data_IF_269476348339
#
_entry.id   IF_269476348339
#
_cell.length_a   1.000
_cell.length_b   1.000
_cell.length_c   1.000
_cell.angle_alpha   90.00
_cell.angle_beta   90.00
_cell.angle_gamma   90.00
#
_symmetry.space_group_name_H-M   'P 1'
#
loop_
_entity.id
_entity.type
_entity.pdbx_description
1 polymer ?
#
# COMPACT_ATOMS: atom_id res chain seq x y z
N UNK A 1 3.09 36.26 20.42
CA UNK A 1 2.36 35.60 19.19
C UNK A 1 2.63 34.71 18.32
N UNK A 2 2.68 33.99 18.27
CA UNK A 2 3.05 32.71 17.51
C UNK A 2 1.62 32.59 17.05
N UNK A 3 2.06 33.01 15.51
CA UNK A 3 1.31 32.28 14.36
C UNK A 3 1.57 30.63 14.65
N UNK A 4 0.13 29.99 14.52
CA UNK A 4 -0.53 28.98 14.46
C UNK A 4 -0.69 28.21 12.85
N UNK A 5 0.61 28.09 12.34
CA UNK A 5 0.81 27.62 11.07
C UNK A 5 0.00 26.69 11.09
N UNK A 6 -1.37 26.42 10.62
CA UNK A 6 -2.50 25.16 10.89
C UNK A 6 -1.88 24.26 9.67
N UNK A 7 -1.36 23.11 9.91
CA UNK A 7 -1.75 22.32 8.70
C UNK A 7 -2.58 21.88 7.84
N UNK A 8 -2.71 22.45 6.69
CA UNK A 8 -3.70 22.34 5.70
C UNK A 8 -3.85 20.95 6.05
N UNK A 9 -4.48 20.31 6.25
CA UNK A 9 -5.02 18.89 6.19
C UNK A 9 -6.05 19.36 4.47
N UNK A 10 -5.49 19.48 3.09
CA UNK A 10 -5.59 18.73 2.09
C UNK A 10 -6.43 18.18 1.59
N UNK A 11 -6.45 18.18 0.77
CA UNK A 11 -7.28 18.09 -0.63
C UNK A 11 -8.24 16.89 -0.14
N UNK A 12 -9.56 17.42 -0.11
CA UNK A 12 -10.89 16.24 -0.33
C UNK A 12 -10.78 15.21 -1.41
N UNK A 13 -11.43 14.10 -0.50
CA UNK A 13 -10.86 12.57 -1.25
C UNK A 13 -12.15 12.92 -2.44
N UNK A 14 -11.41 12.82 -3.92
CA UNK A 14 -12.24 12.70 -5.01
C UNK A 14 -13.12 11.48 -4.80
N UNK A 15 -14.50 12.11 -4.36
CA UNK A 15 -15.68 10.77 -4.21
C UNK A 15 -15.98 10.66 -5.43
N UNK A 16 -15.93 9.75 -5.65
CA UNK A 16 -16.33 8.49 -6.90
C UNK A 16 -17.37 7.81 -6.05
N UNK A 17 -18.86 8.40 -6.65
CA UNK A 17 -20.07 7.65 -5.66
C UNK A 17 -20.14 6.30 -6.06
N UNK A 18 -19.64 5.69 -6.11
CA UNK A 18 -20.03 4.20 -6.52
C UNK A 18 -18.89 2.76 -6.06
N UNK A 19 -17.82 3.45 -6.27
CA UNK A 19 -16.97 2.19 -6.02
C UNK A 19 -15.75 2.05 -4.89
N UNK A 20 -15.91 2.21 -3.57
CA UNK A 20 -15.76 2.44 -2.38
C UNK A 20 -14.33 2.49 -2.45
N UNK A 21 -13.82 3.13 -3.66
CA UNK A 21 -12.40 3.94 -3.66
C UNK A 21 -12.33 5.10 -3.63
N UNK A 22 -11.40 5.30 -2.60
CA UNK A 22 -10.73 6.96 -1.81
C UNK A 22 -9.34 7.13 -2.36
N UNK A 23 -9.17 8.11 -2.57
CA UNK A 23 -7.86 8.99 -2.81
C UNK A 23 -7.06 9.88 -2.19
N UNK A 24 -6.04 9.70 -1.37
CA UNK A 24 -5.43 10.97 -0.61
C UNK A 24 -3.53 11.00 -0.96
N UNK A 25 -3.51 12.56 -0.52
CA UNK A 25 -2.50 12.62 -0.97
C UNK A 25 -1.34 12.59 0.37
N UNK A 26 -0.12 11.85 0.45
CA UNK A 26 0.26 11.71 1.87
C UNK A 26 2.04 12.89 1.39
N UNK A 27 2.28 13.59 2.59
CA UNK A 27 3.55 14.08 1.99
C UNK A 27 4.81 13.86 1.28
N UNK A 28 5.50 14.49 0.20
CA UNK A 28 5.84 14.33 -0.38
C UNK A 28 7.50 13.24 0.14
N UNK A 29 7.87 14.35 1.64
CA UNK A 29 9.20 13.43 1.72
C UNK A 29 9.33 12.26 2.59
N UNK A 30 7.55 12.14 2.73
CA UNK A 30 7.49 10.23 2.91
C UNK A 30 7.70 9.68 1.98
N UNK A 31 7.04 9.79 0.90
CA UNK A 31 7.58 9.09 -0.84
C UNK A 31 8.88 9.50 -1.13
N UNK A 32 9.55 9.93 -0.80
CA UNK A 32 10.82 10.22 -0.78
C UNK A 32 11.94 9.56 -0.31
N UNK A 33 11.58 9.35 0.96
CA UNK A 33 12.31 9.06 2.03
C UNK A 33 12.19 7.02 1.67
N UNK A 34 10.69 6.97 1.28
CA UNK A 34 10.34 5.30 0.78
C UNK A 34 11.38 5.47 -0.40
N UNK A 35 11.68 6.18 -1.46
CA UNK A 35 12.10 5.82 -2.53
C UNK A 35 13.83 5.87 -2.26
N UNK A 36 14.05 6.52 -1.32
CA UNK A 36 15.29 6.68 -1.00
C UNK A 36 15.66 5.12 -0.06
N UNK A 37 14.90 4.33 0.52
CA UNK A 37 15.11 3.33 1.19
C UNK A 37 15.42 2.12 -0.02
N UNK A 38 14.34 2.41 -0.75
CA UNK A 38 14.73 1.57 -2.17
C UNK A 38 15.78 1.20 -2.67
N UNK A 39 16.49 2.72 -2.87
CA UNK A 39 17.61 2.83 -3.80
C UNK A 39 18.57 2.15 -2.62
N UNK A 40 18.69 2.48 -1.61
CA UNK A 40 19.72 2.12 -0.92
C UNK A 40 20.21 0.57 -0.09
N UNK A 41 19.25 0.10 -0.94
CA UNK A 41 18.75 -1.40 0.25
C UNK A 41 18.83 -2.18 -1.40
N UNK A 42 19.70 -1.93 -2.26
CA UNK A 42 19.58 -2.83 -3.01
C UNK A 42 19.82 -4.76 -3.04
N UNK A 43 20.17 -4.91 -2.13
CA UNK A 43 20.49 -6.22 -1.76
C UNK A 43 19.54 -6.80 -1.11
N UNK A 44 17.97 -6.13 -0.71
CA UNK A 44 16.35 -6.95 -0.58
C UNK A 44 16.16 -7.14 -1.74
N UNK A 45 16.51 -5.94 -2.75
CA UNK A 45 15.36 -6.69 -3.94
C UNK A 45 15.55 -7.88 -4.75
N UNK A 46 14.23 -8.16 -5.00
CA UNK A 46 13.77 -9.25 -5.31
C UNK A 46 12.83 -9.02 -7.05
N UNK A 47 13.07 -10.29 -7.65
CA UNK A 47 11.89 -10.11 -8.62
C UNK A 47 10.73 -10.66 -8.00
N UNK A 48 9.89 -9.88 -8.75
CA UNK A 48 7.88 -9.47 -8.35
C UNK A 48 7.65 -10.39 -8.72
N UNK A 49 6.75 -11.66 -7.66
CA UNK A 49 6.19 -12.90 -7.90
C UNK A 49 4.67 -12.79 -7.97
N UNK A 50 4.20 -13.55 -8.60
CA UNK A 50 2.88 -13.88 -9.15
C UNK A 50 2.66 -15.41 -7.83
N UNK A 51 1.26 -15.42 -7.36
CA UNK A 51 1.03 -16.56 -6.33
C UNK A 51 0.09 -17.38 -7.04
N UNK A 52 0.56 -18.81 -7.39
CA UNK A 52 -0.07 -19.90 -8.30
C UNK A 52 -0.14 -20.98 -7.07
N UNK A 53 -1.86 -21.11 -7.41
CA UNK A 53 -2.40 -22.35 -6.78
C UNK A 53 -1.38 -23.96 -6.63
N UNK A 54 -0.96 -24.36 -5.73
CA UNK A 54 -0.10 -25.66 -5.48
C UNK A 54 1.18 -25.02 -6.01
N UNK A 55 1.62 -24.39 -6.31
CA UNK A 55 3.29 -23.61 -6.59
C UNK A 55 3.61 -22.51 -5.69
N UNK A 56 2.97 -22.23 -5.43
CA UNK A 56 3.50 -20.78 -4.25
C UNK A 56 3.82 -19.29 -5.32
N UNK A 57 4.97 -19.03 -4.91
CA UNK A 57 5.45 -17.43 -5.56
C UNK A 57 6.30 -18.45 -6.96
N UNK A 58 5.37 -17.93 -8.13
CA UNK A 58 6.28 -17.90 -9.22
C UNK A 58 6.93 -16.38 -9.74
N UNK A 59 7.36 -16.85 -10.43
CA UNK A 59 8.44 -15.36 -11.26
C UNK A 59 7.94 -15.88 -12.70
N UNK A 60 6.67 -14.95 -13.03
CA UNK A 60 6.03 -14.61 -14.48
C UNK A 60 5.95 -13.24 -15.02
N UNK A 61 6.90 -13.29 -15.99
CA UNK A 61 7.22 -11.62 -16.61
C UNK A 61 5.92 -11.08 -17.18
N UNK A 62 5.12 -12.23 -17.74
CA UNK A 62 4.23 -11.99 -18.52
C UNK A 62 3.05 -11.12 -17.78
N UNK A 63 2.60 -11.77 -16.69
CA UNK A 63 1.59 -11.86 -15.29
C UNK A 63 2.58 -10.61 -14.75
N UNK A 64 3.79 -10.44 -13.92
CA UNK A 64 4.38 -9.58 -13.27
C UNK A 64 5.15 -9.01 -13.80
N UNK A 65 5.57 -7.94 -14.46
CA UNK A 65 7.70 -7.45 -14.52
C UNK A 65 7.70 -6.57 -13.34
N UNK A 66 8.71 -7.02 -12.29
CA UNK A 66 8.39 -5.83 -10.78
C UNK A 66 9.83 -6.00 -10.37
N UNK A 67 10.34 -5.68 -9.51
CA UNK A 67 11.52 -5.63 -8.59
C UNK A 67 10.90 -4.83 -7.27
N UNK A 68 10.55 -5.75 -6.23
CA UNK A 68 9.98 -5.65 -5.01
C UNK A 68 11.03 -5.89 -3.44
N UNK A 69 10.56 -4.84 -2.79
CA UNK A 69 11.55 -5.10 -1.36
C UNK A 69 10.18 -5.09 -0.41
N UNK A 70 10.28 -6.42 0.46
CA UNK A 70 9.41 -6.71 0.91
C UNK A 70 9.53 -6.31 2.68
N UNK A 71 7.84 -5.28 3.32
CA UNK A 71 8.14 -4.62 4.53
C UNK A 71 7.46 -5.47 5.05
N UNK A 72 8.41 -5.87 6.95
CA UNK A 72 7.27 -6.39 7.83
C UNK A 72 6.63 -5.51 8.27
N UNK A 73 5.16 -5.61 8.34
CA UNK A 73 4.50 -5.21 9.13
C UNK A 73 4.76 -4.90 10.71
N UNK A 74 5.15 -5.34 10.97
CA UNK A 74 6.46 -4.60 12.70
C UNK A 74 7.75 -3.95 12.47
N UNK A 75 8.18 -3.48 10.94
CA UNK A 75 9.10 -2.76 10.62
C UNK A 75 8.53 -1.20 10.90
N UNK A 76 8.77 -0.47 12.28
CA UNK A 76 8.71 0.71 12.82
C UNK A 76 9.45 1.79 12.65
N UNK A 77 10.43 1.59 11.64
CA UNK A 77 11.79 2.12 11.29
C UNK A 77 11.13 3.47 10.35
N UNK A 78 11.73 4.30 10.31
CA UNK A 78 11.94 6.01 9.03
C UNK A 78 12.01 4.83 7.77
N UNK A 79 11.50 5.43 7.01
CA UNK A 79 10.15 5.89 6.63
C UNK A 79 9.11 5.54 7.14
N UNK A 80 9.11 4.35 7.54
CA UNK A 80 7.59 3.07 7.01
C UNK A 80 7.06 3.49 8.61
N UNK A 81 7.23 3.87 9.33
CA UNK A 81 6.68 4.24 10.86
C UNK A 81 5.92 5.55 10.65
N UNK A 82 6.44 6.95 9.96
CA UNK A 82 5.78 7.88 9.29
C UNK A 82 4.89 7.77 8.28
N UNK A 83 5.35 6.76 7.13
CA UNK A 83 3.91 6.05 6.69
C UNK A 83 2.67 5.68 6.72
N UNK A 84 2.90 4.65 7.71
CA UNK A 84 1.98 4.08 8.33
C UNK A 84 1.05 5.14 9.36
N UNK A 85 1.53 6.22 9.77
CA UNK A 85 0.40 7.14 10.54
C UNK A 85 0.00 7.87 9.47
N UNK A 86 0.40 8.19 8.39
CA UNK A 86 -0.45 8.76 7.14
C UNK A 86 -1.82 8.03 6.55
N UNK A 87 -1.50 6.48 6.23
CA UNK A 87 -1.80 5.30 6.39
C UNK A 87 -3.34 5.22 6.96
N UNK A 88 -2.95 5.58 8.49
CA UNK A 88 -3.85 5.38 9.56
C UNK A 88 -4.95 6.90 9.75
N UNK A 89 -4.25 8.52 9.05
CA UNK A 89 -5.53 9.00 8.62
C UNK A 89 -6.08 8.95 7.49
N UNK A 90 -5.75 8.29 6.51
CA UNK A 90 -6.90 8.16 5.35
C UNK A 90 -7.87 7.04 5.80
N UNK A 91 -7.19 6.01 6.97
CA UNK A 91 -8.07 5.29 7.34
C UNK A 91 -9.28 5.93 8.29
N UNK A 92 -8.88 6.95 8.95
CA UNK A 92 -10.13 7.14 9.60
C UNK A 92 -10.96 8.30 8.84
N UNK A 93 -10.24 8.80 7.99
CA UNK A 93 -11.29 9.44 6.66
C UNK A 93 -12.06 8.91 6.02
N UNK A 94 -11.67 7.44 5.32
CA UNK A 94 -12.53 5.95 5.08
C UNK A 94 -13.68 5.80 5.83
N UNK A 95 -13.65 5.89 7.12
CA UNK A 95 -14.13 5.44 8.02
C UNK A 95 -15.32 6.22 8.07
N UNK A 96 -15.13 7.53 8.29
CA UNK A 96 -16.09 8.26 8.29
C UNK A 96 -17.00 8.58 6.92
N UNK A 97 -16.52 7.90 5.61
CA UNK A 97 -17.34 8.45 4.69
C UNK A 97 -18.34 6.64 4.65
N UNK A 98 -17.62 5.53 5.05
CA UNK A 98 -18.19 4.06 5.06
C UNK A 98 -17.78 3.64 6.10
N UNK A 99 -19.09 4.10 7.24
CA UNK A 99 -19.04 3.95 9.14
C UNK A 99 -19.32 2.66 9.00
N UNK A 100 -19.78 1.38 7.85
CA UNK A 100 -20.05 0.35 8.41
C UNK A 100 -19.04 -0.34 8.46
N UNK A 101 -18.14 -0.35 8.39
CA UNK A 101 -16.46 -1.28 8.05
C UNK A 101 -16.56 -0.93 9.65
N UNK A 102 -16.68 -0.07 10.60
CA UNK A 102 -16.70 -0.39 11.78
C UNK A 102 -17.25 -2.03 12.45
N UNK A 103 -18.11 -2.31 12.12
CA UNK A 103 -19.05 -3.60 12.12
C UNK A 103 -17.93 -4.29 11.88
N UNK A 104 -16.72 -4.57 11.24
CA UNK A 104 -16.06 -5.56 11.26
C UNK A 104 -15.21 -6.13 12.62
N UNK A 105 -14.54 -7.11 12.40
CA UNK A 105 -13.68 -7.40 13.77
C UNK A 105 -12.26 -5.88 13.63
N UNK A 106 -11.78 -6.01 14.46
CA UNK A 106 -10.38 -5.08 14.46
C UNK A 106 -9.36 -5.54 13.72
N UNK A 107 -8.70 -4.74 12.18
CA UNK A 107 -8.58 -4.95 11.37
C UNK A 107 -6.73 -3.96 11.56
N UNK A 108 -5.59 -4.61 11.05
CA UNK A 108 -4.49 -4.02 11.20
C UNK A 108 -3.85 -4.74 9.93
N UNK A 109 -2.87 -3.79 9.38
CA UNK A 109 -1.43 -4.12 8.93
C UNK A 109 -0.83 -5.64 9.26
N UNK A 110 -1.09 -6.75 9.32
CA UNK A 110 -0.74 -8.19 9.84
C UNK A 110 0.17 -8.61 8.43
N UNK A 111 0.37 -8.41 7.62
CA UNK A 111 1.20 -9.41 5.99
C UNK A 111 2.19 -8.54 6.03
N UNK A 112 3.17 -8.50 5.54
CA UNK A 112 4.41 -7.62 4.77
C UNK A 112 3.50 -6.78 3.55
N UNK A 113 4.26 -6.10 3.65
CA UNK A 113 3.15 -5.09 2.34
C UNK A 113 5.01 -4.86 1.23
N UNK A 114 4.63 -4.45 0.22
CA UNK A 114 5.46 -4.61 -0.75
C UNK A 114 6.05 -2.54 -1.69
N UNK A 115 7.31 -2.58 -1.78
CA UNK A 115 7.63 -1.43 -2.44
C UNK A 115 8.22 -2.09 -3.45
N UNK A 116 7.15 -1.87 -4.98
CA UNK A 116 7.37 -2.41 -6.28
C UNK A 116 7.86 -1.32 -7.33
N UNK A 117 9.14 -1.88 -7.55
CA UNK A 117 9.13 -0.98 -9.06
C UNK A 117 8.59 -1.18 -10.08
N UNK A 118 8.13 -0.65 -11.12
CA UNK A 118 8.24 -1.42 -12.19
C UNK A 118 8.92 -0.63 -12.73
N UNK A 119 9.46 -1.51 -14.26
CA UNK A 119 10.66 -0.99 -15.15
C UNK A 119 9.20 -0.31 -16.53
N UNK A 120 9.70 0.72 -16.95
CA UNK A 120 9.14 0.84 -18.44
C UNK A 120 8.25 0.16 -18.79
N UNK A 121 7.17 0.17 -19.10
CA UNK A 121 6.17 -1.26 -19.73
C UNK A 121 6.24 -2.29 -19.07
N UNK A 122 6.51 -2.21 -18.14
CA UNK A 122 6.56 -3.65 -16.42
C UNK A 122 4.72 -3.29 -16.31
N UNK A 123 4.44 -4.19 -15.25
CA UNK A 123 3.22 -4.11 -14.54
C UNK A 123 3.11 -4.93 -13.90
N UNK A 124 2.02 -5.16 -13.53
CA UNK A 124 0.45 -6.41 -13.03
C UNK A 124 -0.40 -6.79 -14.10
N UNK A 125 -0.08 -7.27 -15.11
CA UNK A 125 -0.93 -7.39 -16.42
C UNK A 125 -1.71 -8.19 -16.44
N UNK A 126 -2.07 -9.37 -15.29
CA UNK A 126 -3.42 -9.85 -15.40
C UNK A 126 -4.37 -9.46 -14.16
N UNK A 127 -5.94 -9.51 -14.34
CA UNK A 127 -6.47 -9.70 -13.42
C UNK A 127 -6.22 -10.34 -12.18
N UNK A 128 -6.41 -9.47 -11.03
CA UNK A 128 -6.50 -10.69 -9.85
C UNK A 128 -7.30 -9.87 -8.61
N UNK A 129 -7.28 -11.20 -7.85
CA UNK A 129 -8.22 -10.74 -6.53
C UNK A 129 -7.29 -11.03 -5.27
N UNK A 130 -7.62 -9.92 -4.61
CA UNK A 130 -6.49 -10.07 -3.24
C UNK A 130 -7.05 -11.09 -1.97
N UNK A 131 -8.18 -11.06 -2.29
CA UNK A 131 -8.94 -12.07 -1.61
C UNK A 131 -9.30 -13.19 -2.21
N UNK A 132 -8.32 -14.69 -2.70
CA UNK A 132 -8.91 -15.49 -3.64
C UNK A 132 -9.11 -16.45 -2.61
N UNK A 133 -8.65 -16.47 -1.10
CA UNK A 133 -9.51 -18.30 -0.60
C UNK A 133 -7.72 -18.61 -0.90
N UNK A 134 -7.01 -18.78 -1.74
CA UNK A 134 -6.12 -19.87 -1.83
C UNK A 134 -4.96 -19.93 -0.89
N UNK A 135 -4.99 -18.73 0.57
CA UNK A 135 -4.30 -18.88 1.55
C UNK A 135 -4.98 -18.13 2.51
N UNK A 136 -5.43 -18.67 3.85
CA UNK A 136 -5.88 -19.09 4.76
C UNK A 136 -5.49 -16.82 5.64
N UNK A 137 -4.55 -16.35 5.12
CA UNK A 137 -4.74 -15.12 5.47
C UNK A 137 -5.32 -13.97 4.48
N UNK A 138 -5.37 -14.60 2.85
CA UNK A 138 -5.92 -13.40 1.95
C UNK A 138 -7.53 -13.63 2.39
N UNK A 139 -8.04 -14.68 2.79
CA UNK A 139 -9.40 -14.98 3.05
C UNK A 139 -9.55 -13.16 4.56
N UNK A 140 -8.67 -13.11 4.51
CA UNK A 140 -9.21 -11.96 6.26
C UNK A 140 -8.53 -10.66 5.88
N UNK A 141 -8.55 -10.21 4.29
CA UNK A 141 -7.81 -8.98 3.66
C UNK A 141 -9.39 -8.27 3.55
N UNK A 142 -9.60 -7.25 3.94
CA UNK A 142 -10.78 -6.44 4.21
C UNK A 142 -10.70 -5.35 2.95
N UNK A 143 -9.53 -4.45 3.34
CA UNK A 143 -9.01 -3.15 2.60
C UNK A 143 -7.69 -3.56 2.11
N UNK A 144 -7.19 -2.76 0.52
CA UNK A 144 -6.04 -2.60 0.14
C UNK A 144 -5.73 -1.41 0.26
N UNK A 145 -4.45 -0.86 -0.05
CA UNK A 145 -3.79 0.22 -0.26
C UNK A 145 -3.03 0.31 -1.07
N UNK A 146 -2.91 1.40 -1.86
CA UNK A 146 -1.81 1.25 -2.86
C UNK A 146 -1.25 2.96 -3.11
N UNK A 147 -0.22 2.84 -2.95
CA UNK A 147 0.09 4.33 -2.77
C UNK A 147 1.68 4.86 -4.40
N UNK A 148 1.39 5.49 -4.97
CA UNK A 148 2.45 6.00 -5.97
C UNK A 148 3.31 6.90 -5.43
N UNK A 149 4.50 6.47 -5.42
CA UNK A 149 5.69 7.17 -4.59
C UNK A 149 6.24 8.25 -5.79
N UNK A 150 5.80 8.16 -6.91
CA UNK A 150 6.75 9.26 -7.95
C UNK A 150 4.94 9.12 -9.39
N UNK A 151 5.33 9.86 -10.02
CA UNK A 151 5.13 10.57 -11.17
C UNK A 151 5.41 9.37 -12.23
#
# INVERSE_FOLDING_TARGET
MGTNRGLTLHQRPIITNEDFIQTWHIPEGICDGILEYFENNEKLRMNGVCIEEGKGGVIEKDAKESTDISISPSNMNQPFMDYRIELQKCLNEYIKIYPHINLMNKFDIVESYNIQHYPVGGGFKVEHCERDGTFSKNIKRCLVFMTYLND
#
